data_IF_247959231197
#
_entry.id   IF_247959231197
#
_cell.length_a   1.000
_cell.length_b   1.000
_cell.length_c   1.000
_cell.angle_alpha   90.00
_cell.angle_beta   90.00
_cell.angle_gamma   90.00
#
_symmetry.space_group_name_H-M   'P 1'
#
loop_
_entity.id
_entity.type
_entity.pdbx_description
1 polymer ?
#
# COMPACT_ATOMS: atom_id res chain seq x y z
N UNK A 1 36.66 3.09 9.91
CA UNK A 1 36.92 2.20 9.27
C UNK A 1 37.32 2.39 7.86
N UNK A 2 37.12 2.34 6.59
CA UNK A 2 37.57 2.60 5.84
C UNK A 2 38.56 4.02 5.62
N UNK A 3 38.16 4.80 6.22
CA UNK A 3 39.20 5.79 6.45
C UNK A 3 40.83 6.34 6.82
N UNK A 4 40.16 5.29 7.94
CA UNK A 4 41.90 5.17 8.69
C UNK A 4 43.26 4.24 8.27
N UNK A 5 43.09 4.02 7.26
CA UNK A 5 43.91 2.86 6.31
C UNK A 5 43.58 3.23 4.31
N UNK A 6 44.67 4.17 4.38
CA UNK A 6 44.89 4.23 3.42
C UNK A 6 45.08 3.69 1.93
N UNK A 7 44.16 2.10 2.23
CA UNK A 7 44.13 1.19 1.09
C UNK A 7 42.90 0.28 1.28
N UNK A 8 41.94 -0.05 0.50
CA UNK A 8 40.69 -0.80 0.25
C UNK A 8 41.36 -2.20 0.71
N UNK A 9 41.54 -2.37 1.94
CA UNK A 9 42.18 -3.63 2.58
C UNK A 9 40.98 -4.59 1.95
N UNK A 10 40.67 -5.15 0.82
CA UNK A 10 39.98 -6.58 0.43
C UNK A 10 39.43 -6.96 1.22
N UNK A 11 40.77 -7.59 2.18
CA UNK A 11 40.12 -8.37 3.89
C UNK A 11 39.39 -7.47 4.61
N UNK A 12 39.38 -6.32 4.78
CA UNK A 12 38.39 -5.66 5.75
C UNK A 12 37.02 -5.50 5.08
N UNK A 13 37.09 -5.44 3.88
CA UNK A 13 35.65 -5.78 3.21
C UNK A 13 35.23 -7.16 3.45
N UNK A 14 35.80 -7.67 3.08
CA UNK A 14 35.54 -9.24 2.96
C UNK A 14 35.23 -9.06 4.22
N UNK A 15 35.83 -9.45 5.79
CA UNK A 15 35.46 -9.50 6.88
C UNK A 15 34.24 -8.81 7.50
N UNK A 16 33.79 -7.51 6.99
CA UNK A 16 32.86 -7.16 7.09
C UNK A 16 31.63 -7.42 6.52
N UNK A 17 31.34 -7.76 5.13
CA UNK A 17 30.79 -8.84 4.46
C UNK A 17 30.17 -9.81 5.06
N UNK A 18 31.44 -10.63 5.66
CA UNK A 18 30.84 -11.90 5.84
C UNK A 18 30.55 -11.77 7.74
N UNK A 19 30.95 -11.03 8.29
CA UNK A 19 30.11 -11.10 9.70
C UNK A 19 29.06 -10.52 9.95
N UNK A 20 28.32 -9.55 8.71
CA UNK A 20 27.53 -9.14 8.18
C UNK A 20 26.50 -10.37 8.21
N UNK A 21 26.76 -10.57 7.36
CA UNK A 21 25.83 -12.13 6.83
C UNK A 21 25.86 -12.96 7.89
N UNK A 22 27.18 -13.48 8.45
CA UNK A 22 26.62 -14.98 9.59
C UNK A 22 26.35 -14.07 10.77
N UNK A 23 25.84 -12.46 11.02
CA UNK A 23 25.08 -12.13 11.75
C UNK A 23 23.74 -12.45 11.76
N UNK A 24 23.20 -11.65 10.57
CA UNK A 24 22.01 -11.76 9.81
C UNK A 24 21.41 -13.52 9.59
N UNK A 25 22.14 -14.20 9.68
CA UNK A 25 21.68 -15.85 9.58
C UNK A 25 21.59 -16.43 10.87
N UNK A 26 22.51 -15.87 11.65
CA UNK A 26 22.82 -16.97 13.21
C UNK A 26 21.26 -16.20 13.78
N UNK A 27 21.23 -14.48 13.06
CA UNK A 27 19.95 -13.80 14.27
C UNK A 27 19.39 -14.70 13.73
N UNK A 28 18.88 -14.63 12.22
CA UNK A 28 16.89 -14.73 11.68
C UNK A 28 16.75 -16.74 12.16
N UNK A 29 17.70 -17.15 12.00
CA UNK A 29 17.72 -18.65 12.55
C UNK A 29 18.01 -18.87 13.87
N UNK A 30 18.93 -18.96 14.39
CA UNK A 30 19.40 -18.94 16.29
C UNK A 30 18.55 -18.32 17.14
N UNK A 31 18.72 -17.16 17.27
CA UNK A 31 18.57 -16.02 18.14
C UNK A 31 16.97 -15.83 17.90
N UNK A 32 16.28 -16.21 16.64
CA UNK A 32 15.17 -15.92 16.78
C UNK A 32 14.50 -17.28 17.53
N UNK A 33 14.54 -18.20 17.84
CA UNK A 33 14.24 -19.04 18.64
C UNK A 33 14.47 -18.76 19.96
N UNK A 34 15.17 -18.35 20.34
CA UNK A 34 15.80 -17.77 21.76
C UNK A 34 14.96 -16.60 22.21
N UNK A 35 14.88 -15.74 21.11
CA UNK A 35 14.38 -14.76 21.13
C UNK A 35 12.59 -14.71 21.61
N UNK A 36 11.65 -15.61 20.86
CA UNK A 36 10.38 -16.30 21.06
C UNK A 36 10.16 -16.81 21.98
N UNK A 37 11.48 -18.17 22.63
CA UNK A 37 11.17 -18.96 23.82
C UNK A 37 11.20 -17.89 25.14
N UNK A 38 12.15 -16.80 24.74
CA UNK A 38 12.53 -15.77 26.00
C UNK A 38 10.97 -15.10 25.61
N UNK A 39 10.19 -15.05 25.20
CA UNK A 39 9.00 -13.86 25.25
C UNK A 39 7.72 -14.52 25.84
N UNK A 40 7.67 -15.93 25.02
CA UNK A 40 6.89 -17.54 26.09
C UNK A 40 6.92 -17.00 27.23
N UNK A 41 8.45 -17.53 27.97
CA UNK A 41 8.64 -17.26 29.21
C UNK A 41 8.01 -15.99 29.93
N UNK A 42 8.57 -14.79 29.59
CA UNK A 42 8.12 -13.91 30.03
C UNK A 42 6.78 -13.42 30.22
N UNK A 43 5.52 -14.03 28.93
CA UNK A 43 4.30 -14.16 29.04
C UNK A 43 4.05 -14.81 29.79
N UNK A 44 4.31 -16.57 29.86
CA UNK A 44 3.77 -17.11 31.31
C UNK A 44 4.29 -16.63 32.41
N UNK A 45 4.88 -16.11 32.83
CA UNK A 45 5.49 -16.45 34.16
C UNK A 45 5.24 -15.11 34.94
N UNK A 46 4.62 -13.50 34.05
CA UNK A 46 4.32 -12.73 34.39
C UNK A 46 3.05 -11.85 33.74
N UNK A 47 2.32 -12.27 32.92
CA UNK A 47 1.07 -11.98 32.43
C UNK A 47 1.14 -10.95 31.34
N UNK A 48 -0.39 -11.11 31.02
CA UNK A 48 -0.29 -9.82 30.09
C UNK A 48 0.35 -8.46 29.77
N UNK A 49 -0.01 -7.79 31.03
CA UNK A 49 0.18 -6.57 31.10
C UNK A 49 1.64 -6.40 31.60
N UNK A 50 2.53 -6.89 31.87
CA UNK A 50 3.98 -6.95 31.95
C UNK A 50 4.48 -5.58 31.57
N UNK A 51 4.82 -4.29 32.06
CA UNK A 51 5.71 -3.83 31.32
C UNK A 51 7.83 -4.17 30.84
N UNK A 52 7.51 -5.00 30.99
CA UNK A 52 8.95 -6.36 30.76
C UNK A 52 8.81 -6.68 29.50
N UNK A 53 7.94 -7.25 28.48
CA UNK A 53 7.39 -7.14 27.44
C UNK A 53 8.56 -6.34 26.77
N UNK A 54 8.07 -4.87 27.33
CA UNK A 54 8.88 -3.84 26.47
C UNK A 54 10.12 -3.24 26.33
N UNK A 55 10.12 -3.49 27.73
CA UNK A 55 11.75 -3.81 28.29
C UNK A 55 12.54 -4.83 27.73
N UNK A 56 11.97 -5.94 27.38
CA UNK A 56 13.16 -6.78 26.55
C UNK A 56 13.32 -6.58 25.76
N UNK A 57 12.14 -6.23 24.75
CA UNK A 57 12.32 -5.30 23.00
C UNK A 57 13.49 -4.66 23.28
N UNK A 58 13.22 -3.44 23.82
CA UNK A 58 13.88 -2.16 24.04
C UNK A 58 15.90 -2.75 24.04
N UNK A 59 15.74 -3.88 24.85
CA UNK A 59 17.28 -4.97 25.40
C UNK A 59 17.53 -5.59 24.25
N UNK A 60 16.57 -6.13 23.60
CA UNK A 60 17.04 -7.05 22.31
C UNK A 60 17.82 -6.00 21.24
N UNK A 61 17.38 -5.18 20.84
CA UNK A 61 17.39 -4.43 20.06
C UNK A 61 18.84 -3.18 20.04
N UNK A 62 18.59 -2.88 21.69
CA UNK A 62 20.21 -2.31 22.07
C UNK A 62 21.58 -3.11 21.94
N UNK A 63 20.83 -4.87 22.30
CA UNK A 63 22.37 -5.82 22.01
C UNK A 63 22.70 -5.73 20.53
N UNK A 64 21.50 -5.92 19.57
CA UNK A 64 21.29 -6.06 18.38
C UNK A 64 22.40 -5.02 17.46
N UNK A 65 21.65 -3.89 17.87
CA UNK A 65 22.60 -2.52 17.75
C UNK A 65 23.62 -2.46 18.14
N UNK A 66 24.57 -2.53 18.96
CA UNK A 66 25.66 -2.92 19.57
C UNK A 66 26.40 -3.78 18.92
N UNK A 67 26.08 -5.24 18.72
CA UNK A 67 26.82 -6.36 18.16
C UNK A 67 27.16 -5.63 16.93
N UNK A 68 25.61 -5.04 16.12
CA UNK A 68 26.54 -4.77 14.74
C UNK A 68 27.29 -3.10 14.46
N UNK A 69 26.96 -2.40 15.33
CA UNK A 69 27.89 -1.31 15.58
C UNK A 69 29.85 -1.88 15.86
N UNK A 70 29.59 -2.98 16.66
CA UNK A 70 31.17 -3.68 16.66
C UNK A 70 31.33 -4.56 15.28
N UNK A 71 30.91 -4.90 14.50
CA UNK A 71 30.97 -5.29 13.26
C UNK A 71 31.37 -4.55 12.38
N UNK A 72 31.39 -2.79 12.84
CA UNK A 72 31.66 -1.86 12.06
C UNK A 72 30.42 -1.74 10.85
N UNK A 73 29.33 -1.94 11.58
CA UNK A 73 28.27 -1.60 10.49
C UNK A 73 27.38 -0.44 11.30
N UNK A 74 26.08 0.24 10.90
CA UNK A 74 25.58 1.45 11.85
C UNK A 74 24.67 0.04 12.51
N UNK A 75 24.21 0.89 13.41
CA UNK A 75 23.64 0.01 14.76
C UNK A 75 22.15 -0.29 14.44
N UNK A 76 21.61 0.97 13.39
CA UNK A 76 20.37 0.76 12.89
C UNK A 76 20.14 -0.58 12.05
N UNK A 77 21.09 -1.51 10.97
CA UNK A 77 20.69 -2.66 10.88
C UNK A 77 20.85 -3.47 11.53
N UNK A 78 21.06 -3.46 12.97
CA UNK A 78 21.05 -4.68 14.40
C UNK A 78 19.46 -4.49 14.96
N UNK A 79 19.02 -2.69 15.01
CA UNK A 79 17.50 -2.43 15.58
C UNK A 79 16.78 -3.27 14.35
N UNK A 80 16.91 -3.31 13.15
CA UNK A 80 16.29 -3.69 12.19
C UNK A 80 15.92 -5.05 12.33
N UNK A 81 17.10 -5.50 12.61
CA UNK A 81 16.93 -7.43 12.62
C UNK A 81 16.78 -7.85 13.98
N UNK A 82 16.16 -7.20 14.78
CA UNK A 82 16.00 -7.33 16.20
C UNK A 82 14.61 -6.98 15.94
N UNK A 83 14.04 -5.91 15.24
CA UNK A 83 12.56 -5.45 15.34
C UNK A 83 11.78 -6.77 14.33
N UNK A 84 12.40 -7.64 13.13
CA UNK A 84 11.93 -8.26 12.63
C UNK A 84 11.75 -9.31 13.12
N UNK A 85 12.81 -9.94 13.92
CA UNK A 85 12.66 -11.49 14.95
C UNK A 85 11.43 -11.12 15.72
N UNK A 86 11.41 -9.97 16.98
CA UNK A 86 10.41 -9.49 17.68
C UNK A 86 8.91 -9.32 17.11
N UNK A 87 9.11 -8.80 16.23
CA UNK A 87 7.65 -8.69 15.43
C UNK A 87 7.07 -10.24 14.52
N UNK A 88 8.12 -10.87 14.60
CA UNK A 88 7.16 -12.31 14.38
C UNK A 88 7.41 -13.80 15.08
N UNK A 89 7.59 -12.73 16.50
CA UNK A 89 7.28 -13.68 17.92
C UNK A 89 5.48 -13.49 18.36
N UNK A 90 5.31 -15.08 19.11
CA UNK A 90 3.87 -15.11 19.05
C UNK A 90 2.91 -14.25 20.30
N UNK A 91 3.91 -13.74 20.86
CA UNK A 91 3.65 -13.19 22.35
C UNK A 91 3.73 -11.71 22.39
N UNK A 92 3.71 -10.99 21.56
CA UNK A 92 4.23 -9.39 20.84
C UNK A 92 2.33 -9.02 20.28
N UNK A 93 1.86 -8.37 21.58
CA UNK A 93 0.97 -7.80 20.85
C UNK A 93 0.87 -6.39 20.09
N UNK A 94 -0.18 -5.39 19.52
CA UNK A 94 -0.31 -4.43 18.93
C UNK A 94 -0.19 -3.55 20.47
N UNK A 95 -0.42 -3.21 21.55
CA UNK A 95 -0.33 -2.73 22.50
C UNK A 95 0.89 -2.29 22.60
N UNK A 96 1.86 -3.47 23.03
CA UNK A 96 3.06 -3.65 23.41
C UNK A 96 3.93 -2.52 21.84
N UNK A 97 3.50 -2.66 20.90
CA UNK A 97 4.47 -2.19 19.85
C UNK A 97 4.52 -0.65 19.51
N UNK A 98 2.85 -0.51 19.91
CA UNK A 98 2.48 1.24 20.30
C UNK A 98 3.06 1.75 21.73
N UNK A 99 3.13 0.92 22.63
CA UNK A 99 3.87 1.47 23.61
C UNK A 99 5.63 1.35 23.58
N UNK A 100 6.09 1.09 22.83
CA UNK A 100 7.81 0.77 22.15
C UNK A 100 7.54 2.16 21.37
N UNK A 101 6.45 2.25 20.61
CA UNK A 101 6.43 3.23 19.48
C UNK A 101 6.59 4.84 20.27
N UNK A 102 5.50 4.76 21.06
CA UNK A 102 5.34 5.80 21.82
C UNK A 102 6.32 6.58 22.44
N UNK A 103 7.48 5.50 23.35
CA UNK A 103 8.72 5.61 24.12
C UNK A 103 9.53 5.87 22.87
N UNK A 104 9.77 5.46 21.64
CA UNK A 104 10.79 6.10 20.97
C UNK A 104 10.35 7.66 20.96
N UNK A 105 9.23 7.97 20.26
CA UNK A 105 8.93 9.02 19.57
C UNK A 105 9.21 10.29 20.88
N UNK A 106 8.57 10.09 22.14
CA UNK A 106 8.35 10.87 23.49
C UNK A 106 10.18 10.98 24.03
N UNK A 107 11.07 10.18 23.96
CA UNK A 107 12.12 9.88 24.58
C UNK A 107 13.14 10.15 23.80
N UNK A 108 13.37 8.72 22.92
CA UNK A 108 15.03 9.28 21.90
C UNK A 108 14.76 10.07 20.82
N UNK A 109 14.01 10.25 19.67
CA UNK A 109 13.67 11.19 18.94
C UNK A 109 13.91 12.56 19.43
N UNK A 110 13.39 13.53 20.37
CA UNK A 110 13.48 14.51 20.89
C UNK A 110 15.21 14.74 21.37
N UNK A 111 15.45 13.58 21.84
CA UNK A 111 16.95 13.80 22.93
C UNK A 111 17.77 13.45 21.63
N UNK A 112 17.62 13.03 20.50
CA UNK A 112 18.31 12.72 19.16
C UNK A 112 18.65 14.29 18.25
N UNK A 113 17.79 14.85 18.52
CA UNK A 113 17.78 16.01 17.46
C UNK A 113 17.83 17.43 18.81
N UNK A 114 17.76 17.20 19.79
CA UNK A 114 18.57 17.94 20.53
C UNK A 114 19.91 17.93 20.54
N UNK A 115 20.53 16.50 20.74
CA UNK A 115 21.64 16.49 20.57
C UNK A 115 22.46 17.12 19.82
N UNK A 116 21.82 16.75 18.12
CA UNK A 116 21.88 17.62 17.15
C UNK A 116 21.64 19.06 17.28
N UNK A 117 21.28 19.54 17.89
CA UNK A 117 21.16 21.00 17.59
C UNK A 117 21.91 21.77 18.58
N UNK A 118 22.09 21.13 19.80
CA UNK A 118 23.50 21.62 20.97
C UNK A 118 25.04 21.70 20.10
N UNK A 119 25.11 20.75 19.15
CA UNK A 119 26.72 20.24 18.40
C UNK A 119 26.67 21.42 17.38
N UNK A 120 25.98 22.00 17.00
CA UNK A 120 25.70 22.96 15.65
C UNK A 120 25.29 24.43 15.54
N UNK A 121 26.25 25.46 15.17
CA UNK A 121 25.60 26.68 14.95
C UNK A 121 24.39 26.96 13.81
N UNK A 122 23.36 26.33 13.37
CA UNK A 122 22.83 26.50 12.58
C UNK A 122 22.60 27.55 11.81
N UNK A 123 22.41 28.49 12.35
CA UNK A 123 21.88 30.23 11.86
C UNK A 123 23.64 30.84 11.10
N UNK A 124 24.55 30.72 12.19
CA UNK A 124 26.18 31.07 11.35
C UNK A 124 26.48 30.45 10.51
N UNK A 125 25.80 28.67 10.02
CA UNK A 125 26.48 27.67 9.28
C UNK A 125 25.44 27.98 8.26
N UNK A 126 24.52 28.61 8.16
CA UNK A 126 23.18 27.91 7.07
C UNK A 126 23.89 28.36 5.68
N UNK A 127 23.74 27.67 4.68
CA UNK A 127 24.18 28.64 3.19
C UNK A 127 23.28 27.78 1.91
N UNK A 128 22.41 28.80 1.96
CA UNK A 128 21.27 28.20 1.07
C UNK A 128 21.55 27.66 0.05
N UNK A 129 22.65 28.20 -0.76
CA UNK A 129 23.06 27.40 -1.89
C UNK A 129 23.01 26.06 -1.87
N UNK A 130 23.61 25.70 -0.85
CA UNK A 130 24.57 24.40 -0.54
C UNK A 130 23.57 23.63 -0.35
N UNK A 131 22.42 24.00 0.93
CA UNK A 131 21.44 23.80 1.22
C UNK A 131 20.38 22.91 -0.34
N UNK A 132 19.80 24.06 -0.79
CA UNK A 132 19.36 23.74 -2.12
C UNK A 132 20.37 22.46 -3.19
N UNK A 133 21.44 22.83 -3.46
CA UNK A 133 21.92 22.20 -4.30
C UNK A 133 21.94 20.12 -3.51
N UNK A 134 22.65 20.09 -2.81
CA UNK A 134 22.60 18.56 -1.91
C UNK A 134 20.86 18.44 -1.45
N UNK A 135 20.06 19.33 -1.86
CA UNK A 135 18.97 18.63 -1.54
C UNK A 135 18.03 18.13 -2.86
N UNK A 136 18.28 18.75 -3.31
CA UNK A 136 18.00 18.61 -5.60
C UNK A 136 18.73 17.37 -5.85
N UNK A 137 20.15 17.24 -5.69
CA UNK A 137 20.57 16.30 -6.09
C UNK A 137 19.88 14.73 -4.88
N UNK A 138 20.23 15.18 -3.50
CA UNK A 138 19.76 14.05 -2.74
C UNK A 138 17.95 13.05 -3.25
N UNK A 139 17.35 14.14 -3.32
CA UNK A 139 16.04 13.75 -3.67
C UNK A 139 16.37 13.26 -5.13
N UNK A 140 16.76 13.88 -6.03
CA UNK A 140 16.14 13.78 -7.34
C UNK A 140 17.40 12.74 -7.78
N UNK A 141 18.29 12.35 -7.34
CA UNK A 141 19.32 10.73 -7.59
C UNK A 141 18.68 9.62 -7.29
N UNK A 142 17.60 9.66 -5.88
CA UNK A 142 17.07 9.00 -4.96
C UNK A 142 16.11 8.39 -5.64
N UNK A 143 15.64 9.31 -6.30
CA UNK A 143 14.13 9.49 -6.78
C UNK A 143 13.90 8.65 -7.93
N UNK A 144 15.16 9.04 -8.92
CA UNK A 144 15.98 8.39 -10.71
C UNK A 144 15.94 7.06 -10.13
N UNK A 145 17.20 6.62 -9.12
CA UNK A 145 18.04 5.61 -8.58
C UNK A 145 16.37 4.50 -8.65
N UNK A 146 15.92 4.80 -8.13
CA UNK A 146 14.46 4.01 -7.22
C UNK A 146 13.38 3.45 -8.27
N UNK A 147 13.30 4.38 -8.98
CA UNK A 147 12.63 4.47 -10.23
C UNK A 147 12.95 3.66 -11.39
N UNK A 148 14.28 3.88 -11.85
CA UNK A 148 14.96 2.53 -12.28
C UNK A 148 15.06 1.18 -12.21
N UNK A 149 15.41 0.97 -10.78
CA UNK A 149 15.26 0.25 -9.79
C UNK A 149 14.06 -0.94 -9.92
N UNK A 150 13.05 -0.06 -9.73
CA UNK A 150 11.69 -0.62 -9.65
C UNK A 150 11.40 -0.88 -11.00
N UNK A 151 11.59 -0.18 -11.99
CA UNK A 151 11.31 -0.70 -13.58
C UNK A 151 12.60 -1.89 -14.03
N UNK A 152 13.50 -2.30 -13.20
CA UNK A 152 13.66 -3.54 -13.36
C UNK A 152 13.79 -4.43 -12.46
N UNK A 153 13.27 -4.38 -11.84
CA UNK A 153 12.08 -5.71 -10.88
C UNK A 153 11.15 -6.47 -11.11
N UNK A 154 10.65 -5.20 -12.63
CA UNK A 154 9.13 -5.63 -13.31
C UNK A 154 7.82 -5.17 -12.72
N UNK A 155 8.07 -3.87 -12.00
CA UNK A 155 7.06 -3.01 -11.14
C UNK A 155 6.24 -2.96 -11.98
N UNK A 156 4.73 -2.73 -11.85
CA UNK A 156 3.68 -1.96 -12.21
C UNK A 156 4.03 -0.49 -12.91
N UNK A 157 3.84 0.11 -13.76
CA UNK A 157 3.53 1.79 -14.62
C UNK A 157 3.55 2.51 -13.34
N UNK A 158 2.20 1.97 -12.54
CA UNK A 158 1.72 2.92 -12.10
C UNK A 158 1.81 2.74 -10.16
N UNK A 159 2.81 1.99 -10.10
CA UNK A 159 3.69 2.05 -8.80
C UNK A 159 5.21 2.07 -8.51
N UNK A 160 5.64 2.62 -9.89
CA UNK A 160 7.01 3.34 -10.16
C UNK A 160 7.12 4.15 -9.62
N UNK A 161 6.60 5.31 -9.80
CA UNK A 161 6.78 6.34 -9.14
C UNK A 161 6.34 6.88 -7.55
N UNK A 162 5.52 5.57 -7.13
CA UNK A 162 5.24 5.38 -5.39
C UNK A 162 6.29 5.04 -4.92
N UNK A 163 6.92 3.90 -5.43
CA UNK A 163 8.35 2.94 -5.26
C UNK A 163 9.47 4.29 -4.83
N UNK A 164 9.91 4.64 -6.04
CA UNK A 164 10.41 6.07 -6.44
C UNK A 164 10.43 7.21 -5.04
N UNK A 165 9.38 7.87 -4.72
CA UNK A 165 9.09 8.56 -4.33
C UNK A 165 9.44 8.47 -1.91
N UNK A 166 8.81 7.18 -2.23
CA UNK A 166 9.32 6.61 -0.82
C UNK A 166 10.56 6.13 -0.57
N UNK A 167 11.61 6.42 -1.52
CA UNK A 167 13.30 6.44 -0.95
C UNK A 167 13.76 7.60 -1.20
N UNK A 168 12.80 8.40 -1.36
CA UNK A 168 13.95 10.02 -1.27
C UNK A 168 14.14 10.54 0.11
N UNK A 169 13.52 10.14 1.14
CA UNK A 169 13.31 10.68 2.64
C UNK A 169 15.04 10.09 2.70
N UNK A 170 15.84 11.05 3.17
CA UNK A 170 17.13 10.61 4.18
C UNK A 170 17.10 10.15 5.43
N UNK A 171 16.17 10.75 5.95
CA UNK A 171 16.40 10.07 7.58
C UNK A 171 17.23 9.86 8.56
N UNK A 172 17.41 9.45 9.43
CA UNK A 172 18.42 9.89 10.35
C UNK A 172 19.61 9.36 9.76
N UNK A 173 19.78 8.09 8.73
CA UNK A 173 21.10 7.72 8.82
C UNK A 173 22.29 8.85 7.81
N UNK A 174 21.88 9.85 7.17
CA UNK A 174 22.30 10.56 6.94
C UNK A 174 23.11 11.54 7.51
N UNK A 175 22.22 11.46 8.44
CA UNK A 175 22.70 12.65 9.54
C UNK A 175 23.78 12.59 11.03
N UNK A 176 24.05 11.11 10.83
CA UNK A 176 24.91 10.23 11.64
C UNK A 176 25.71 9.92 10.45
N UNK A 177 25.72 9.50 9.57
CA UNK A 177 26.95 9.67 8.42
C UNK A 177 27.97 11.17 8.27
N UNK A 178 26.90 11.76 8.32
CA UNK A 178 27.69 13.36 7.58
C UNK A 178 28.19 13.80 9.18
N UNK A 179 27.70 13.49 10.89
CA UNK A 179 28.12 13.97 12.26
C UNK A 179 29.74 12.73 12.15
N UNK A 180 29.64 11.51 11.72
CA UNK A 180 30.84 11.04 11.69
C UNK A 180 31.88 11.66 10.50
N UNK A 181 31.26 11.96 9.65
CA UNK A 181 32.35 12.66 8.71
C UNK A 181 32.76 14.19 8.71
N UNK A 182 32.23 14.75 9.95
CA UNK A 182 32.56 16.01 10.42
C UNK A 182 33.20 15.74 11.57
N UNK A 183 33.30 14.87 12.45
CA UNK A 183 33.76 14.38 13.47
C UNK A 183 35.01 14.14 13.22
N UNK A 184 35.41 13.15 11.77
CA UNK A 184 37.08 12.85 11.48
C UNK A 184 37.21 14.16 10.60
N UNK A 185 37.10 15.38 10.78
CA UNK A 185 37.46 16.01 9.67
C UNK A 185 37.24 16.14 7.95
N UNK A 186 36.17 15.50 7.86
CA UNK A 186 36.34 14.95 6.59
C UNK A 186 35.17 16.26 5.91
N UNK A 187 34.15 16.98 6.51
CA UNK A 187 33.38 17.99 6.03
C UNK A 187 33.75 18.99 6.72
N UNK A 188 33.24 20.59 6.40
CA UNK A 188 32.86 21.14 7.38
C UNK A 188 31.32 21.26 7.80
N UNK A 189 31.67 22.43 9.19
CA UNK A 189 30.06 22.09 9.37
C UNK A 189 29.08 23.06 8.80
N UNK A 190 29.15 24.29 7.77
CA UNK A 190 28.79 24.09 6.65
C UNK A 190 27.89 23.51 5.92
N UNK A 191 28.62 21.83 5.71
CA UNK A 191 28.65 21.28 5.09
C UNK A 191 27.72 20.43 5.79
N UNK A 192 27.96 19.98 6.91
CA UNK A 192 27.24 19.23 7.83
C UNK A 192 25.64 19.99 8.26
N UNK A 193 25.50 21.05 8.81
CA UNK A 193 24.35 21.58 8.50
C UNK A 193 23.79 21.88 7.15
N UNK A 194 24.04 21.99 6.09
CA UNK A 194 23.49 21.58 5.04
C UNK A 194 22.91 19.87 4.44
N UNK A 195 23.63 19.04 4.86
CA UNK A 195 22.90 17.79 4.80
C UNK A 195 21.86 17.90 6.16
N UNK A 196 21.80 18.08 6.61
CA UNK A 196 20.70 17.89 8.16
C UNK A 196 19.61 18.31 7.56
N UNK A 197 19.43 19.82 7.03
CA UNK A 197 18.31 20.02 6.26
C UNK A 197 18.18 20.10 5.51
N UNK A 198 19.09 19.41 4.29
CA UNK A 198 18.11 18.75 2.95
C UNK A 198 17.64 17.37 3.84
N UNK A 199 17.78 16.51 4.66
CA UNK A 199 17.05 15.33 5.33
C UNK A 199 16.26 15.95 5.53
N UNK A 200 15.81 17.07 6.22
CA UNK A 200 14.62 17.56 7.03
C UNK A 200 13.50 17.49 5.51
N UNK A 201 14.48 18.53 4.92
CA UNK A 201 13.33 18.94 3.73
C UNK A 201 12.83 17.45 3.11
N UNK A 202 13.82 16.77 2.74
CA UNK A 202 13.22 15.44 1.99
C UNK A 202 12.22 14.70 2.24
N UNK A 203 12.41 14.65 3.80
CA UNK A 203 10.87 14.11 4.67
C UNK A 203 9.84 14.99 4.60
N UNK A 204 9.79 16.19 4.42
CA UNK A 204 8.71 16.98 4.62
C UNK A 204 7.88 17.21 3.06
N UNK A 205 8.80 16.66 2.26
CA UNK A 205 8.29 17.10 0.70
C UNK A 205 7.71 15.95 0.46
N UNK A 206 8.24 14.21 1.04
CA UNK A 206 7.87 12.92 0.78
C UNK A 206 6.36 13.79 1.38
N UNK A 207 6.03 13.49 2.52
CA UNK A 207 4.43 13.32 2.56
C UNK A 207 3.34 14.00 1.32
N UNK A 208 3.50 15.31 1.69
CA UNK A 208 2.87 16.04 0.55
C UNK A 208 2.80 14.81 -0.74
N UNK A 209 3.68 14.76 -1.62
CA UNK A 209 3.91 14.51 -2.74
C UNK A 209 4.03 12.97 -2.81
N UNK A 210 3.89 11.91 -2.27
CA UNK A 210 3.46 10.53 -1.63
C UNK A 210 1.94 10.87 -1.80
N UNK A 211 1.37 11.35 -1.13
CA UNK A 211 -0.18 11.37 -0.98
C UNK A 211 -1.00 11.76 -2.14
N UNK A 212 -0.49 13.34 -3.13
CA UNK A 212 -0.32 13.52 -4.16
C UNK A 212 -0.95 12.64 -5.51
N UNK A 213 0.31 11.85 -5.54
CA UNK A 213 0.29 10.33 -6.55
C UNK A 213 -0.07 9.25 -6.26
N UNK A 214 -0.85 8.69 -5.01
CA UNK A 214 -1.65 8.01 -4.62
C UNK A 214 -3.07 8.44 -4.96
N UNK A 215 -3.41 9.81 -4.72
CA UNK A 215 -4.41 10.18 -4.97
C UNK A 215 -4.97 10.16 -6.43
N UNK A 216 -3.93 10.70 -7.12
CA UNK A 216 -3.76 10.51 -8.71
C UNK A 216 -4.25 9.29 -9.56
N UNK A 217 -3.40 7.88 -8.55
CA UNK A 217 -3.28 6.59 -9.48
C UNK A 217 -4.82 6.32 -8.49
N UNK A 218 -5.37 6.67 -7.62
CA UNK A 218 -6.69 6.25 -7.11
C UNK A 218 -7.87 6.67 -7.89
N UNK A 219 -7.87 7.84 -8.22
CA UNK A 219 -8.99 8.53 -9.64
C UNK A 219 -8.27 7.62 -10.97
N UNK A 220 -7.42 7.62 -11.35
CA UNK A 220 -7.25 6.72 -11.94
C UNK A 220 -7.93 5.35 -12.38
N UNK A 221 -7.85 4.62 -11.38
CA UNK A 221 -8.72 3.30 -11.80
C UNK A 221 -9.87 3.21 -11.60
N UNK A 222 -10.63 4.61 -10.84
CA UNK A 222 -11.99 4.77 -10.83
C UNK A 222 -12.63 5.69 -11.90
N UNK A 223 -12.21 5.63 -13.10
CA UNK A 223 -13.07 6.60 -14.09
C UNK A 223 -14.47 5.59 -14.47
N UNK A 224 -15.39 5.20 -13.46
CA UNK A 224 -16.40 4.54 -13.58
C UNK A 224 -17.58 5.43 -14.44
N UNK A 225 -18.08 4.94 -15.83
CA UNK A 225 -18.69 5.26 -16.80
C UNK A 225 -20.35 4.84 -16.27
N UNK A 226 -21.02 5.65 -15.37
CA UNK A 226 -22.38 4.79 -15.11
C UNK A 226 -23.17 6.19 -15.00
N UNK A 227 -24.39 6.32 -16.22
CA UNK A 227 -25.17 7.70 -16.19
C UNK A 227 -26.37 6.60 -16.13
N UNK A 228 -27.57 8.17 -15.94
CA UNK A 228 -29.04 7.35 -15.62
C UNK A 228 -29.31 6.49 -17.13
N UNK A 229 -28.58 7.26 -17.95
CA UNK A 229 -29.65 6.23 -19.62
C UNK A 229 -28.82 5.04 -19.42
N UNK A 230 -27.84 4.36 -18.34
CA UNK A 230 -27.05 3.26 -18.49
C UNK A 230 -28.26 2.17 -17.09
N UNK A 231 -29.26 2.74 -17.16
CA UNK A 231 -30.46 2.26 -16.64
C UNK A 231 -31.40 1.37 -17.29
N UNK A 232 -31.93 0.26 -17.80
CA UNK A 232 -32.71 -0.36 -18.77
C UNK A 232 -33.85 -0.97 -17.82
N UNK A 233 -35.31 -0.26 -17.49
CA UNK A 233 -36.50 -1.17 -17.03
C UNK A 233 -37.00 -1.74 -17.79
N UNK A 234 -37.32 -2.71 -17.43
CA UNK A 234 -38.62 -4.04 -17.75
C UNK A 234 -37.73 -4.75 -19.35
N UNK A 235 -36.58 -4.88 -19.26
CA UNK A 235 -35.84 -5.56 -19.66
C UNK A 235 -36.40 -6.83 -20.02
N UNK A 236 -36.43 -6.98 -21.65
CA UNK A 236 -37.30 -8.29 -22.24
C UNK A 236 -36.16 -9.40 -22.53
N UNK A 237 -36.53 -10.22 -21.89
CA UNK A 237 -35.58 -11.40 -22.11
C UNK A 237 -36.11 -12.93 -21.61
N UNK A 238 -36.36 -14.16 -22.40
CA UNK A 238 -36.72 -15.12 -21.81
C UNK A 238 -35.58 -16.02 -20.83
N UNK A 239 -34.61 -15.83 -21.26
CA UNK A 239 -33.15 -16.82 -21.28
C UNK A 239 -32.04 -16.04 -20.51
N UNK A 240 -31.29 -16.33 -19.75
CA UNK A 240 -30.21 -15.95 -19.44
C UNK A 240 -29.73 -14.99 -20.84
N UNK A 241 -29.29 -16.85 -21.29
CA UNK A 241 -28.24 -16.10 -22.32
C UNK A 241 -28.88 -14.71 -23.77
N UNK A 242 -29.75 -15.15 -23.72
CA UNK A 242 -30.66 -13.77 -24.27
C UNK A 242 -30.34 -12.46 -23.75
N UNK A 243 -30.41 -12.61 -22.32
CA UNK A 243 -30.12 -11.27 -21.89
C UNK A 243 -28.79 -10.98 -21.68
N UNK A 244 -27.86 -12.21 -21.88
CA UNK A 244 -26.11 -11.86 -21.82
C UNK A 244 -25.56 -11.23 -23.24
N UNK A 245 -26.59 -11.68 -24.33
CA UNK A 245 -26.81 -11.00 -25.76
C UNK A 245 -27.04 -9.70 -25.41
N UNK A 246 -28.34 -9.20 -25.24
CA UNK A 246 -28.68 -8.03 -25.09
C UNK A 246 -28.15 -6.98 -24.29
N UNK A 247 -27.30 -7.49 -23.07
CA UNK A 247 -26.35 -6.41 -22.77
C UNK A 247 -25.05 -6.25 -23.30
N UNK A 248 -24.43 -7.88 -23.92
CA UNK A 248 -23.35 -7.24 -24.88
C UNK A 248 -23.79 -5.99 -26.01
N UNK A 249 -24.84 -5.95 -26.63
CA UNK A 249 -25.32 -5.27 -27.37
C UNK A 249 -24.91 -4.13 -27.13
N UNK A 250 -25.17 -3.26 -25.79
CA UNK A 250 -25.68 -2.09 -25.00
C UNK A 250 -24.16 -1.60 -24.56
N UNK A 251 -23.40 -2.94 -24.04
CA UNK A 251 -22.04 -2.21 -24.18
C UNK A 251 -21.27 -2.21 -25.50
N UNK A 252 -21.47 -2.83 -26.49
CA UNK A 252 -20.89 -2.51 -27.97
C UNK A 252 -21.34 -1.46 -28.20
N UNK A 253 -22.42 -0.49 -28.46
CA UNK A 253 -22.79 0.81 -28.60
C UNK A 253 -22.06 1.58 -27.94
N UNK A 254 -21.92 1.36 -26.74
CA UNK A 254 -21.48 2.49 -25.75
C UNK A 254 -19.59 2.61 -25.53
N UNK A 255 -19.39 1.48 -26.39
CA UNK A 255 -17.64 1.50 -26.07
C UNK A 255 -17.53 1.06 -27.55
N UNK A 256 -18.08 1.16 -28.41
CA UNK A 256 -17.82 0.74 -29.83
C UNK A 256 -16.72 -0.60 -30.24
N UNK A 257 -16.54 -1.54 -28.88
CA UNK A 257 -16.14 -3.06 -29.13
C UNK A 257 -17.22 -3.87 -29.83
N UNK A 258 -16.61 -4.76 -30.62
CA UNK A 258 -17.29 -6.02 -31.40
C UNK A 258 -18.19 -6.97 -30.08
N UNK A 259 -19.17 -6.76 -30.35
CA UNK A 259 -20.25 -7.37 -29.41
C UNK A 259 -20.52 -9.09 -29.35
N UNK A 260 -19.67 -9.63 -30.06
CA UNK A 260 -19.46 -10.75 -30.09
C UNK A 260 -18.37 -11.42 -29.22
N UNK A 261 -17.23 -10.76 -29.32
CA UNK A 261 -16.16 -10.39 -28.34
C UNK A 261 -16.30 -10.22 -26.60
N UNK A 262 -16.99 -9.64 -26.91
CA UNK A 262 -17.80 -8.81 -24.99
C UNK A 262 -18.63 -10.03 -24.71
N UNK A 263 -19.30 -10.78 -25.42
CA UNK A 263 -20.80 -11.45 -25.16
C UNK A 263 -19.71 -13.23 -24.85
N UNK A 264 -19.08 -13.27 -25.33
CA UNK A 264 -17.60 -14.54 -25.04
C UNK A 264 -17.10 -13.99 -23.95
N UNK A 265 -16.62 -12.98 -23.42
CA UNK A 265 -16.15 -12.79 -22.28
C UNK A 265 -16.76 -13.07 -21.10
N UNK A 266 -17.95 -12.02 -21.16
CA UNK A 266 -19.29 -11.91 -20.22
C UNK A 266 -19.76 -13.61 -20.00
N UNK A 267 -20.10 -14.70 -21.15
CA UNK A 267 -20.57 -15.83 -21.17
C UNK A 267 -19.14 -16.38 -20.66
N UNK A 268 -17.93 -16.46 -20.56
CA UNK A 268 -17.23 -16.92 -20.41
C UNK A 268 -16.77 -17.29 -18.92
N UNK A 269 -17.44 -15.99 -17.91
CA UNK A 269 -17.47 -15.68 -16.89
C UNK A 269 -18.22 -16.54 -16.41
N UNK A 270 -19.72 -16.20 -16.59
CA UNK A 270 -20.73 -16.73 -16.32
C UNK A 270 -20.84 -18.29 -16.55
N UNK A 271 -20.39 -19.10 -17.31
CA UNK A 271 -20.57 -20.68 -17.18
C UNK A 271 -19.58 -21.05 -16.61
N UNK A 272 -18.51 -20.37 -15.60
CA UNK A 272 -17.16 -20.68 -14.40
C UNK A 272 -18.26 -20.83 -13.47
N UNK A 273 -18.65 -20.14 -13.13
CA UNK A 273 -19.60 -19.76 -12.26
C UNK A 273 -20.78 -18.94 -12.01
N UNK A 274 -21.95 -18.88 -11.56
CA UNK A 274 -23.11 -17.88 -11.46
C UNK A 274 -22.56 -17.10 -10.89
N UNK A 275 -22.86 -15.74 -11.35
CA UNK A 275 -22.67 -14.47 -10.68
C UNK A 275 -24.37 -13.88 -9.67
N UNK A 276 -24.67 -14.97 -9.86
CA UNK A 276 -26.26 -14.48 -8.51
C UNK A 276 -25.72 -14.51 -7.52
N UNK A 277 -26.20 -13.28 -6.67
CA UNK A 277 -25.82 -13.20 -4.82
C UNK A 277 -26.73 -13.27 -4.50
N UNK A 278 -28.07 -13.88 -5.06
CA UNK A 278 -28.89 -14.28 -4.17
C UNK A 278 -30.40 -12.84 -4.61
N UNK A 279 -31.17 -13.11 -3.49
CA UNK A 279 -32.45 -11.81 -3.37
C UNK A 279 -32.87 -11.57 -4.51
N UNK A 280 -32.79 -11.97 -5.85
CA UNK A 280 -33.01 -11.78 -7.05
C UNK A 280 -32.45 -10.52 -7.63
N UNK A 281 -31.14 -11.18 -7.64
CA UNK A 281 -29.80 -9.78 -7.87
C UNK A 281 -28.66 -11.01 -8.56
N UNK A 282 -28.25 -10.34 -9.97
CA UNK A 282 -26.71 -10.91 -10.52
C UNK A 282 -25.96 -9.58 -10.82
N UNK A 283 -24.69 -10.25 -10.37
CA UNK A 283 -23.73 -9.08 -10.81
C UNK A 283 -22.67 -9.92 -11.79
N UNK A 284 -22.94 -9.78 -13.34
CA UNK A 284 -21.99 -10.25 -14.16
C UNK A 284 -21.01 -9.74 -14.21
N UNK A 285 -19.81 -10.01 -14.58
CA UNK A 285 -18.57 -9.24 -14.87
C UNK A 285 -17.72 -9.42 -15.68
N UNK A 286 -16.94 -8.83 -16.48
CA UNK A 286 -16.12 -9.07 -17.55
C UNK A 286 -14.93 -8.54 -17.81
N UNK A 287 -13.93 -8.66 -18.23
CA UNK A 287 -12.68 -7.66 -18.51
C UNK A 287 -12.62 -7.71 -20.05
N UNK A 288 -12.19 -6.65 -20.86
CA UNK A 288 -11.98 -6.51 -21.83
C UNK A 288 -10.46 -5.72 -22.11
N UNK A 289 -10.34 -6.21 -23.19
CA UNK A 289 -8.97 -5.45 -24.21
C UNK A 289 -9.46 -4.48 -24.41
N UNK A 290 -8.38 -3.30 -24.14
CA UNK A 290 -8.41 -1.96 -25.25
C UNK A 290 -9.51 -0.50 -24.80
N UNK A 291 -10.04 -1.13 -23.43
CA UNK A 291 -11.13 0.41 -23.23
C UNK A 291 -10.31 0.85 -21.50
N UNK A 292 -10.27 1.73 -21.59
CA UNK A 292 -9.35 2.72 -20.69
C UNK A 292 -10.42 2.94 -19.50
N UNK A 293 -12.08 2.64 -19.53
CA UNK A 293 -12.68 3.10 -18.44
C UNK A 293 -13.78 1.81 -17.80
N UNK A 294 -13.85 1.90 -17.03
CA UNK A 294 -15.13 0.84 -16.19
C UNK A 294 -16.34 1.34 -16.21
N UNK A 295 -16.87 0.79 -16.70
CA UNK A 295 -18.55 0.52 -17.40
C UNK A 295 -19.20 -0.35 -16.07
N UNK A 296 -20.34 0.29 -15.62
CA UNK A 296 -21.64 -0.01 -15.41
C UNK A 296 -22.88 0.08 -16.16
N UNK A 297 -23.63 -0.86 -16.21
CA UNK A 297 -24.82 -0.90 -16.54
C UNK A 297 -25.76 -1.73 -15.81
N UNK A 298 -27.40 -1.01 -15.76
CA UNK A 298 -28.41 -1.76 -14.69
C UNK A 298 -29.54 -2.27 -16.01
N UNK A 299 -30.03 -3.39 -15.47
CA UNK A 299 -30.86 -3.90 -15.76
C UNK A 299 -31.96 -4.67 -15.32
N UNK A 300 -33.16 -3.79 -15.12
CA UNK A 300 -34.29 -4.51 -14.59
C UNK A 300 -34.82 -5.34 -15.46
N UNK A 301 -35.84 -6.46 -14.94
CA UNK A 301 -36.71 -7.05 -15.66
C UNK A 301 -38.10 -7.14 -15.03
N UNK A 302 -38.95 -7.33 -15.74
CA UNK A 302 -40.25 -7.91 -15.30
C UNK A 302 -40.75 -9.25 -14.88
N UNK A 303 -40.62 -10.17 -14.90
CA UNK A 303 -40.85 -11.35 -14.79
C UNK A 303 -39.90 -11.82 -14.13
N UNK A 304 -38.58 -11.68 -13.97
CA UNK A 304 -37.39 -12.49 -13.69
C UNK A 304 -37.62 -13.47 -14.72
N UNK A 305 -35.54 -13.83 -14.58
CA UNK A 305 -34.75 -15.13 -15.08
C UNK A 305 -34.36 -15.91 -14.34
N UNK A 306 -34.49 -16.86 -14.91
CA UNK A 306 -33.40 -18.37 -14.03
C UNK A 306 -32.34 -18.00 -14.62
N UNK A 307 -31.16 -18.00 -13.66
CA UNK A 307 -29.53 -17.11 -13.17
C UNK A 307 -29.29 -18.20 -12.75
N UNK A 308 -29.69 -19.31 -11.62
CA UNK A 308 -29.01 -20.49 -11.13
C UNK A 308 -28.36 -19.96 -9.74
N UNK A 309 -29.51 -19.34 -9.22
CA UNK A 309 -29.27 -18.47 -7.78
C UNK A 309 -29.06 -19.10 -6.81
N UNK A 310 -28.70 -19.03 -5.79
CA UNK A 310 -27.94 -19.67 -4.74
C UNK A 310 -28.88 -19.93 -3.96
N UNK A 311 -30.00 -18.99 -3.77
CA UNK A 311 -31.39 -19.28 -2.92
C UNK A 311 -32.68 -19.51 -4.11
N UNK A 312 -32.55 -19.83 -5.07
CA UNK A 312 -33.24 -20.61 -6.06
C UNK A 312 -34.31 -19.00 -6.40
N UNK A 313 -34.12 -18.21 -5.96
CA UNK A 313 -35.04 -16.80 -6.84
C UNK A 313 -34.75 -16.64 -7.76
N UNK A 314 -35.38 -16.12 -8.69
CA UNK A 314 -35.39 -15.82 -10.19
C UNK A 314 -34.73 -14.07 -10.05
N UNK A 315 -34.03 -13.99 -10.75
CA UNK A 315 -32.93 -12.30 -11.03
C UNK A 315 -33.99 -11.26 -11.58
N UNK A 316 -33.90 -10.26 -10.92
CA UNK A 316 -34.57 -9.13 -11.31
C UNK A 316 -34.23 -8.05 -11.58
N UNK A 317 -32.64 -8.03 -10.10
CA UNK A 317 -32.05 -7.01 -10.99
C UNK A 317 -30.57 -7.40 -11.40
N UNK A 318 -30.35 -6.88 -12.57
CA UNK A 318 -28.96 -7.51 -13.06
C UNK A 318 -28.21 -6.50 -13.11
N UNK A 319 -27.02 -6.00 -12.56
CA UNK A 319 -25.94 -5.07 -12.99
C UNK A 319 -24.82 -5.88 -12.80
N UNK A 320 -24.21 -5.29 -14.41
CA UNK A 320 -23.18 -5.70 -15.26
C UNK A 320 -22.13 -4.55 -15.20
N UNK A 321 -21.03 -5.44 -14.82
CA UNK A 321 -19.42 -4.41 -14.55
C UNK A 321 -18.67 -5.05 -15.56
N UNK A 322 -18.24 -3.93 -16.50
CA UNK A 322 -17.08 -4.07 -17.23
C UNK A 322 -16.04 -3.18 -17.07
N UNK A 323 -14.73 -3.80 -17.22
CA UNK A 323 -13.64 -3.03 -16.55
C UNK A 323 -12.28 -3.81 -17.78
N UNK A 324 -11.27 -2.93 -17.48
CA UNK A 324 -9.91 -2.72 -18.32
C UNK A 324 -9.41 -3.86 -17.79
N UNK A 325 -8.74 -5.01 -18.66
CA UNK A 325 -7.88 -6.15 -18.27
C UNK A 325 -6.78 -5.64 -17.82
N UNK A 326 -5.77 -4.64 -17.82
CA UNK A 326 -4.93 -3.83 -17.32
C UNK A 326 -5.44 -3.65 -15.80
N UNK A 327 -6.34 -3.47 -15.33
CA UNK A 327 -7.08 -3.20 -14.32
C UNK A 327 -7.71 -4.40 -13.47
N UNK A 328 -7.23 -5.48 -13.07
CA UNK A 328 -7.61 -6.12 -11.88
C UNK A 328 -8.39 -6.06 -11.16
N UNK A 329 -7.60 -5.09 -10.20
CA UNK A 329 -7.89 -3.95 -8.99
C UNK A 329 -9.28 -3.25 -9.20
N UNK A 330 -10.12 -2.80 -10.66
CA UNK A 330 -10.92 -1.83 -10.55
C UNK A 330 -12.19 -2.66 -10.14
N UNK A 331 -11.91 -3.84 -10.52
CA UNK A 331 -13.02 -4.99 -10.78
C UNK A 331 -13.78 -5.41 -9.11
N UNK A 332 -12.63 -5.53 -8.38
CA UNK A 332 -12.48 -6.17 -7.39
C UNK A 332 -13.74 -5.17 -6.47
N UNK A 333 -12.90 -3.95 -6.24
CA UNK A 333 -12.99 -2.60 -6.02
C UNK A 333 -14.52 -2.01 -5.84
N UNK A 334 -15.30 -2.42 -7.40
CA UNK A 334 -16.58 -1.92 -7.84
C UNK A 334 -17.42 -3.47 -7.39
N UNK A 335 -16.87 -4.49 -7.64
CA UNK A 335 -17.94 -5.73 -7.10
C UNK A 335 -17.74 -5.48 -5.43
N UNK A 336 -17.01 -5.28 -4.85
CA UNK A 336 -16.97 -5.09 -3.10
C UNK A 336 -18.22 -3.76 -3.10
N UNK A 337 -17.92 -2.72 -3.31
CA UNK A 337 -18.67 -1.54 -2.98
C UNK A 337 -20.60 -2.32 -3.68
N UNK A 338 -20.84 -2.47 -4.96
CA UNK A 338 -21.89 -3.23 -4.60
C UNK A 338 -22.49 -4.13 -4.09
N UNK A 339 -21.51 -5.79 -3.27
CA UNK A 339 -21.73 -6.63 -2.65
C UNK A 339 -22.32 -5.53 -1.46
N UNK A 340 -21.84 -4.58 -1.20
CA UNK A 340 -22.11 -4.00 0.30
C UNK A 340 -23.23 -3.69 0.22
N UNK A 341 -24.23 -3.06 -0.70
CA UNK A 341 -25.21 -2.41 -0.98
C UNK A 341 -26.19 -3.64 -1.14
N UNK A 342 -25.56 -4.75 -1.49
CA UNK A 342 -26.47 -5.66 -2.21
C UNK A 342 -27.13 -6.89 -0.41
N UNK A 343 -25.89 -6.80 0.09
CA UNK A 343 -26.30 -7.73 1.59
C UNK A 343 -27.02 -7.15 2.62
N UNK A 344 -27.37 -5.83 2.22
CA UNK A 344 -28.57 -5.01 3.03
C UNK A 344 -29.95 -5.02 2.58
N UNK A 345 -30.71 -5.70 3.54
CA UNK A 345 -31.67 -6.42 3.32
C UNK A 345 -32.67 -5.48 2.38
N UNK A 346 -33.01 -4.65 3.48
CA UNK A 346 -34.07 -3.26 3.15
C UNK A 346 -33.66 -2.71 1.42
N UNK A 347 -32.42 -2.28 1.68
CA UNK A 347 -31.37 -1.89 0.50
C UNK A 347 -31.78 -2.62 -0.72
N UNK A 348 -31.42 -3.94 -0.57
CA UNK A 348 -31.33 -4.62 -1.84
C UNK A 348 -32.79 -5.32 -2.31
N UNK A 349 -33.87 -5.09 -1.68
CA UNK A 349 -35.33 -5.14 -1.39
C UNK A 349 -36.00 -4.05 -2.48
N UNK A 350 -35.76 -3.14 -2.05
CA UNK A 350 -35.66 -1.77 -2.77
C UNK A 350 -35.72 -1.79 -4.05
N UNK A 351 -34.56 -1.81 -3.96
CA UNK A 351 -33.60 -1.98 -5.71
C UNK A 351 -34.24 -3.24 -6.44
N UNK A 352 -34.63 -4.07 -6.26
CA UNK A 352 -35.64 -5.25 -7.02
C UNK A 352 -37.03 -5.05 -6.80
N UNK A 353 -37.74 -3.81 -6.53
CA UNK A 353 -39.04 -3.67 -6.76
C UNK A 353 -39.15 -2.75 -6.89
N UNK A 354 -38.04 -1.58 -7.09
CA UNK A 354 -38.71 -0.05 -7.73
C UNK A 354 -38.22 -0.11 -9.05
N UNK A 355 -39.15 -0.08 -10.20
CA UNK A 355 -39.09 0.27 -11.40
C UNK A 355 -38.89 1.40 -11.96
N UNK A 356 -38.34 2.71 -10.39
CA UNK A 356 -37.91 3.83 -10.95
C UNK A 356 -36.56 3.82 -11.94
N UNK A 357 -36.07 4.53 -12.95
CA UNK A 357 -34.79 4.51 -13.73
C UNK A 357 -33.60 5.33 -12.54
N UNK A 358 -34.58 6.19 -12.38
CA UNK A 358 -33.55 7.90 -11.66
C UNK A 358 -33.49 7.16 -10.20
N UNK A 359 -34.35 6.45 -9.41
CA UNK A 359 -34.50 5.91 -8.32
C UNK A 359 -32.97 4.95 -8.52
N UNK A 360 -33.42 3.99 -9.62
CA UNK A 360 -32.07 2.45 -9.57
C UNK A 360 -30.52 3.29 -9.62
N UNK A 361 -30.18 4.64 -10.67
CA UNK A 361 -29.32 5.11 -10.99
C UNK A 361 -28.66 5.75 -9.82
N UNK A 362 -29.40 6.91 -9.04
CA UNK A 362 -29.52 7.20 -7.57
C UNK A 362 -28.61 6.17 -7.25
N UNK A 363 -29.44 5.27 -6.45
CA UNK A 363 -29.12 4.28 -5.50
C UNK A 363 -27.40 3.08 -6.11
N UNK A 364 -27.44 3.03 -7.18
CA UNK A 364 -26.48 2.31 -7.42
C UNK A 364 -25.04 3.37 -7.65
N UNK A 365 -25.16 4.55 -8.07
CA UNK A 365 -24.32 5.60 -8.49
C UNK A 365 -23.79 5.99 -6.56
N UNK A 366 -24.76 5.89 -5.99
CA UNK A 366 -24.68 6.44 -4.23
C UNK A 366 -23.32 5.26 -3.84
N UNK A 367 -23.88 4.33 -4.48
CA UNK A 367 -22.68 2.85 -3.92
C UNK A 367 -21.57 2.78 -4.51
N UNK A 368 -21.49 3.05 -5.50
CA UNK A 368 -19.92 3.36 -6.63
C UNK A 368 -19.51 4.66 -5.86
N UNK A 369 -19.94 5.56 -5.58
CA UNK A 369 -19.37 7.01 -5.32
C UNK A 369 -18.52 6.90 -4.09
N UNK A 370 -19.20 6.08 -2.75
CA UNK A 370 -19.02 5.77 -1.88
C UNK A 370 -17.58 4.85 -1.99
N UNK A 371 -17.45 4.20 -2.97
CA UNK A 371 -15.95 3.49 -3.37
C UNK A 371 -14.92 4.73 -3.36
N UNK A 372 -15.31 5.83 -4.20
CA UNK A 372 -14.07 6.56 -4.78
C UNK A 372 -14.07 7.58 -3.11
N UNK A 373 -15.12 7.72 -2.16
CA UNK A 373 -15.10 8.78 -0.90
C UNK A 373 -14.16 7.39 0.73
N UNK A 374 -14.44 6.22 0.26
CA UNK A 374 -13.95 5.76 1.45
C UNK A 374 -12.79 5.48 1.77
N UNK A 375 -11.84 5.44 0.52
CA UNK A 375 -10.67 5.43 0.72
C UNK A 375 -9.42 6.53 0.97
N UNK A 376 -10.37 7.55 0.78
CA UNK A 376 -9.60 8.91 0.63
C UNK A 376 -9.52 9.63 2.04
N UNK A 377 -10.19 8.62 3.09
CA UNK A 377 -10.10 9.00 4.63
C UNK A 377 -9.71 8.51 5.58
N UNK A 378 -9.04 6.97 5.29
CA UNK A 378 -7.99 6.19 5.98
C UNK A 378 -6.54 6.23 5.78
#
# INVERSE_FOLDING_TARGET
>A
GLFAHGSLEIGFVARLVLLTLAFTTISLTLLRRVVDKAMTFIHNRMGENSGLKVTFIMVVGAIFGAITLNIGIHSLFGFFIAGTILGEANHITEKDRFVVNRLVYSVFVPIFFANIGLHLDFIANFDWFLVLVISAIGIGARYLAAYIGSKWSGQDKSNLSIIAISHTPGGQMHIVIAMLAYSSGLISEKVLVSIIAAAIISTIVFGPWLSQTVRKLKRSIFDIVFAEEDVYIDAESSTRDEMLHYMSSIVARKTKFNRDSIYHEIKLREDQMSTAMGRSIAIPHARLENIDKSYVFAFHTRQGLEWDSPDGNLVRLIVLVITPKDSPNAQLQILQSLAGAMQDHKKARNMVTNRDRRFLWASLRSELNACQQCNVES
#
